data_IF_576197898117
#
_entry.id   IF_576197898117
#
_cell.length_a   1.000
_cell.length_b   1.000
_cell.length_c   1.000
_cell.angle_alpha   90.00
_cell.angle_beta   90.00
_cell.angle_gamma   90.00
#
_symmetry.space_group_name_H-M   'P 1'
#
loop_
_entity.id
_entity.type
_entity.pdbx_description
1 polymer ?
#
# COMPACT_ATOMS: atom_id res chain seq x y z
N UNK A 1 30.32 24.81 -29.95
CA UNK A 1 29.72 23.36 -30.03
C UNK A 1 28.53 23.01 -28.82
N UNK A 2 26.82 22.93 -29.25
CA UNK A 2 26.05 23.04 -28.02
C UNK A 2 26.08 21.49 -27.65
N UNK A 3 26.46 21.42 -26.14
CA UNK A 3 25.88 19.49 -26.42
C UNK A 3 24.05 19.43 -26.13
N UNK A 4 24.15 18.29 -27.33
CA UNK A 4 22.67 17.63 -27.06
C UNK A 4 21.58 17.70 -26.15
N UNK A 5 20.23 18.41 -25.75
CA UNK A 5 19.99 17.88 -24.37
C UNK A 5 18.77 16.64 -24.84
N UNK A 6 19.57 15.67 -24.35
CA UNK A 6 18.82 14.84 -24.51
C UNK A 6 17.04 14.92 -23.09
N UNK A 7 16.33 14.94 -24.52
CA UNK A 7 15.12 15.14 -23.79
C UNK A 7 14.53 13.49 -23.61
N UNK A 8 15.01 13.08 -22.72
CA UNK A 8 13.80 11.78 -22.67
C UNK A 8 12.56 11.79 -22.59
N UNK A 9 11.96 12.01 -23.69
CA UNK A 9 9.96 11.68 -23.35
C UNK A 9 10.07 10.35 -23.55
N UNK A 10 10.20 9.63 -21.87
CA UNK A 10 9.40 8.83 -21.90
C UNK A 10 8.37 8.16 -21.93
N UNK A 11 8.60 7.23 -22.84
CA UNK A 11 6.58 6.58 -23.10
C UNK A 11 5.83 6.78 -21.69
N UNK A 12 4.60 7.38 -21.83
CA UNK A 12 3.53 7.02 -20.94
C UNK A 12 3.35 5.33 -20.19
N UNK A 13 3.95 5.55 -18.83
CA UNK A 13 3.47 4.21 -17.94
C UNK A 13 2.24 4.00 -18.01
N UNK A 14 1.38 2.86 -17.70
CA UNK A 14 0.43 2.53 -17.43
C UNK A 14 -0.03 2.84 -15.74
N UNK A 15 -0.66 3.49 -14.90
CA UNK A 15 -0.90 3.31 -14.10
C UNK A 15 -0.71 2.31 -12.90
N UNK A 16 0.41 2.48 -12.15
CA UNK A 16 0.95 0.53 -11.48
C UNK A 16 1.40 2.10 -9.74
N UNK A 17 1.13 0.80 -9.06
CA UNK A 17 2.08 1.40 -8.17
C UNK A 17 3.83 2.02 -8.12
N UNK A 18 4.31 2.75 -7.78
CA UNK A 18 6.03 2.60 -8.44
C UNK A 18 6.77 2.63 -7.50
N UNK A 19 6.34 0.78 -7.17
CA UNK A 19 7.46 0.27 -6.38
C UNK A 19 7.61 -1.22 -7.62
N UNK A 20 8.65 -1.67 -6.70
CA UNK A 20 9.13 -2.96 -7.18
C UNK A 20 7.65 -3.81 -7.82
N UNK A 21 7.19 -4.20 -6.22
CA UNK A 21 5.88 -4.93 -6.65
C UNK A 21 4.68 -3.89 -6.79
N UNK A 22 3.37 -4.08 -7.33
CA UNK A 22 2.00 -3.19 -7.48
C UNK A 22 1.43 -3.99 -6.42
N UNK A 23 1.71 -3.79 -5.24
CA UNK A 23 0.86 -3.99 -4.43
C UNK A 23 -0.01 -2.98 -3.86
N UNK A 24 -1.46 -3.28 -3.43
CA UNK A 24 -2.35 -2.16 -3.34
C UNK A 24 -3.06 -1.91 -1.84
N UNK A 25 -2.23 -0.77 -1.15
CA UNK A 25 -2.47 -0.78 0.49
C UNK A 25 -4.54 -1.39 0.48
N UNK A 26 -4.84 -1.94 1.64
CA UNK A 26 -6.35 -2.06 1.58
C UNK A 26 -6.39 -2.44 3.11
N UNK A 27 -7.36 -1.27 3.38
CA UNK A 27 -7.74 -0.81 5.13
C UNK A 27 -9.40 -1.45 5.10
N UNK A 28 -9.78 -2.01 6.12
CA UNK A 28 -10.68 -2.72 6.67
C UNK A 28 -11.29 -2.12 8.01
N UNK A 29 -12.24 -1.52 7.97
CA UNK A 29 -12.93 -0.93 9.06
C UNK A 29 -14.58 -1.44 9.00
N UNK A 30 -14.71 -2.46 9.68
CA UNK A 30 -16.00 -3.23 9.34
C UNK A 30 -16.55 -3.56 10.97
N UNK A 31 -17.71 -2.62 10.41
CA UNK A 31 -18.79 -3.10 12.07
C UNK A 31 -20.17 -4.13 12.16
N UNK A 32 -20.37 -4.89 12.56
CA UNK A 32 -21.90 -5.26 12.51
C UNK A 32 -21.97 -6.17 13.76
N UNK A 33 -23.40 -6.04 14.21
CA UNK A 33 -24.06 -6.50 15.49
C UNK A 33 -23.27 -6.42 16.82
N UNK A 34 -22.50 -4.76 16.72
CA UNK A 34 -21.65 -4.21 17.63
C UNK A 34 -20.29 -4.83 17.78
N UNK A 35 -19.60 -6.10 16.89
CA UNK A 35 -18.42 -6.06 17.00
C UNK A 35 -18.07 -5.23 15.59
N UNK A 36 -16.76 -4.85 16.08
CA UNK A 36 -15.88 -4.18 15.37
C UNK A 36 -14.57 -4.91 14.43
N UNK A 37 -13.90 -4.99 13.32
CA UNK A 37 -13.01 -5.44 13.08
C UNK A 37 -12.35 -4.49 11.98
N UNK A 38 -10.79 -4.47 12.63
CA UNK A 38 -9.51 -3.15 11.63
C UNK A 38 -8.47 -4.15 11.38
N UNK A 39 -8.26 -3.75 10.04
CA UNK A 39 -7.26 -4.33 9.56
C UNK A 39 -6.24 -3.38 8.40
N UNK A 40 -5.06 -3.47 8.42
CA UNK A 40 -4.54 -3.00 7.15
C UNK A 40 -2.69 -3.88 7.04
N UNK A 41 -3.46 -3.88 5.54
CA UNK A 41 -2.52 -5.33 4.71
C UNK A 41 -2.07 -4.29 3.58
N UNK A 42 -1.42 -5.08 2.29
CA UNK A 42 -1.40 -4.94 1.29
C UNK A 42 -1.85 -6.17 0.17
N UNK A 43 -2.09 -6.38 -0.74
CA UNK A 43 -2.65 -7.15 -1.64
C UNK A 43 -2.14 -6.88 -2.94
N UNK A 44 -1.94 -8.22 -3.74
CA UNK A 44 -1.68 -7.94 -4.94
C UNK A 44 -2.86 -7.77 -5.99
N UNK A 45 -3.42 -6.56 -6.67
CA UNK A 45 -4.38 -6.83 -7.67
C UNK A 45 -4.41 -7.14 -9.01
N UNK A 46 -3.35 -8.53 -9.22
CA UNK A 46 -3.29 -9.41 -10.00
C UNK A 46 -3.88 -10.65 -9.43
N UNK A 47 -4.06 -10.69 -8.15
CA UNK A 47 -4.65 -11.60 -7.99
C UNK A 47 -6.16 -12.06 -7.67
N UNK A 48 -6.67 -13.97 -8.12
CA UNK A 48 -8.18 -13.57 -8.51
C UNK A 48 -9.12 -13.63 -6.78
N UNK A 49 -9.91 -13.12 -7.31
CA UNK A 49 -11.43 -12.84 -6.18
C UNK A 49 -11.31 -13.93 -5.37
N UNK A 50 -11.38 -15.20 -5.69
CA UNK A 50 -11.67 -16.54 -5.45
C UNK A 50 -10.34 -16.62 -3.75
N UNK A 51 -9.43 -15.67 -3.79
CA UNK A 51 -8.09 -15.36 -3.47
C UNK A 51 -8.34 -14.31 -1.55
N UNK A 52 -9.63 -13.61 -2.01
CA UNK A 52 -9.73 -12.56 -1.59
C UNK A 52 -10.83 -13.70 -0.64
N UNK A 53 -11.97 -14.14 -0.73
CA UNK A 53 -12.74 -15.05 -0.66
C UNK A 53 -12.38 -16.24 0.91
N UNK A 54 -11.25 -16.53 0.25
CA UNK A 54 -10.18 -17.42 0.89
C UNK A 54 -9.53 -16.85 1.81
N UNK A 55 -9.13 -15.60 2.37
CA UNK A 55 -8.61 -15.04 3.00
C UNK A 55 -10.04 -14.19 3.85
N UNK A 56 -10.80 -13.73 3.62
CA UNK A 56 -11.79 -13.37 4.37
C UNK A 56 -12.29 -14.53 5.34
N UNK A 57 -12.44 -15.90 4.81
CA UNK A 57 -13.02 -17.13 5.23
C UNK A 57 -11.96 -17.45 6.84
N UNK A 58 -10.41 -17.56 6.37
CA UNK A 58 -9.68 -17.81 7.39
C UNK A 58 -9.55 -16.83 8.68
N UNK A 59 -9.75 -15.40 8.15
CA UNK A 59 -9.61 -14.32 8.69
C UNK A 59 -10.75 -14.53 9.74
N UNK A 60 -11.59 -14.83 9.37
CA UNK A 60 -13.07 -14.64 10.08
C UNK A 60 -12.56 -15.92 11.38
N UNK A 61 -12.31 -17.08 10.49
CA UNK A 61 -11.94 -18.43 11.55
C UNK A 61 -10.93 -18.34 12.24
N UNK A 62 -9.58 -17.59 12.14
CA UNK A 62 -8.51 -17.42 12.57
C UNK A 62 -8.76 -16.50 14.25
N UNK A 63 -9.76 -15.59 14.18
CA UNK A 63 -10.09 -14.59 15.43
C UNK A 63 -11.58 -14.69 15.36
N UNK A 64 -12.22 -15.92 15.15
CA UNK A 64 -13.44 -16.27 15.85
C UNK A 64 -14.91 -15.52 15.73
N UNK A 65 -14.39 -14.33 14.47
CA UNK A 65 -15.83 -13.83 14.36
C UNK A 65 -16.73 -14.39 13.78
N UNK A 66 -18.01 -13.45 13.93
CA UNK A 66 -19.21 -14.06 13.08
C UNK A 66 -19.57 -14.06 11.61
N UNK A 67 -19.77 -15.54 11.39
CA UNK A 67 -19.93 -15.77 9.39
C UNK A 67 -20.20 -14.55 9.18
N UNK A 68 -20.90 -13.84 9.26
CA UNK A 68 -21.18 -12.65 8.43
C UNK A 68 -20.09 -11.51 7.94
N UNK A 69 -19.29 -11.03 8.60
CA UNK A 69 -17.87 -10.57 8.47
C UNK A 69 -16.98 -11.23 7.30
N UNK A 70 -17.87 -12.71 6.88
CA UNK A 70 -16.77 -13.43 5.66
C UNK A 70 -17.71 -12.53 4.28
N UNK A 71 -18.48 -12.18 4.13
CA UNK A 71 -19.41 -11.69 3.02
C UNK A 71 -18.81 -9.49 2.90
N UNK A 72 -18.66 -9.33 4.21
CA UNK A 72 -18.38 -8.06 4.21
C UNK A 72 -16.72 -7.42 3.92
N UNK A 73 -16.09 -8.49 4.43
CA UNK A 73 -14.17 -8.66 4.41
C UNK A 73 -14.29 -8.86 2.96
N UNK A 74 -14.74 -9.79 2.50
CA UNK A 74 -14.62 -9.52 0.84
C UNK A 74 -15.21 -8.79 -0.29
N UNK A 75 -16.53 -8.44 0.12
CA UNK A 75 -16.61 -7.10 -0.53
C UNK A 75 -15.79 -5.85 -0.28
N UNK A 76 -15.63 -5.35 1.20
CA UNK A 76 -14.53 -4.36 1.27
C UNK A 76 -12.81 -4.27 0.50
N UNK A 77 -12.49 -5.12 0.51
CA UNK A 77 -11.40 -5.65 -0.44
C UNK A 77 -11.85 -5.55 -1.97
N UNK A 78 -13.01 -6.16 -2.26
CA UNK A 78 -13.11 -5.89 -3.57
C UNK A 78 -13.37 -4.84 -4.18
N UNK A 79 -14.51 -4.04 -3.20
CA UNK A 79 -14.27 -2.71 -4.16
C UNK A 79 -12.94 -1.82 -3.78
N UNK A 80 -12.07 -1.66 -2.71
CA UNK A 80 -10.74 -1.14 -3.31
C UNK A 80 -10.17 -1.72 -4.18
N UNK A 81 -10.46 -2.91 -4.45
CA UNK A 81 -9.19 -3.32 -5.97
C UNK A 81 -9.94 -2.79 -7.28
N UNK A 82 -11.50 -2.76 -7.35
CA UNK A 82 -12.15 -2.67 -8.02
C UNK A 82 -11.55 -1.03 -8.80
N UNK A 83 -11.77 -0.04 -7.71
CA UNK A 83 -11.12 1.06 -7.35
C UNK A 83 -10.25 1.49 -7.61
N UNK A 84 -9.13 0.97 -7.43
CA UNK A 84 -7.60 0.61 -7.90
C UNK A 84 -7.52 0.09 -9.42
N UNK A 85 -8.55 -0.90 -10.39
CA UNK A 85 -7.85 -1.07 -11.13
C UNK A 85 -8.51 -0.08 -12.32
N UNK A 86 -9.61 0.41 -11.67
CA UNK A 86 -10.26 1.99 -12.79
C UNK A 86 -9.14 2.57 -13.09
N UNK A 87 -8.54 2.99 -12.02
CA UNK A 87 -7.13 3.70 -12.60
C UNK A 87 -6.08 3.22 -13.99
N UNK A 88 -5.69 1.70 -13.76
CA UNK A 88 -4.70 0.93 -14.62
C UNK A 88 -4.46 1.26 -15.83
N UNK A 89 -5.56 1.56 -16.33
CA UNK A 89 -5.66 2.28 -17.91
C UNK A 89 -5.60 3.65 -18.16
N UNK A 90 -4.95 4.38 -17.00
CA UNK A 90 -4.91 5.39 -17.03
C UNK A 90 -3.53 5.86 -17.72
N UNK A 91 -3.05 6.70 -18.49
CA UNK A 91 -1.46 7.00 -18.76
C UNK A 91 -0.98 7.57 -17.68
N UNK A 92 0.20 7.06 -16.52
CA UNK A 92 0.46 7.96 -15.46
C UNK A 92 1.72 8.75 -16.07
N UNK A 93 1.88 10.01 -16.41
CA UNK A 93 3.17 10.97 -15.91
C UNK A 93 4.60 11.25 -14.63
N UNK A 94 4.96 9.95 -14.62
CA UNK A 94 6.14 10.63 -13.32
C UNK A 94 7.18 10.98 -13.88
N UNK A 95 7.05 12.22 -13.84
CA UNK A 95 7.83 13.37 -14.11
C UNK A 95 8.80 13.22 -12.78
N UNK A 96 10.39 13.86 -13.23
CA UNK A 96 11.01 13.42 -11.58
C UNK A 96 10.32 14.06 -10.68
N UNK A 97 9.45 13.18 -9.95
CA UNK A 97 8.85 13.26 -8.57
C UNK A 97 8.94 12.74 -7.59
N UNK A 98 9.60 13.57 -6.69
CA UNK A 98 10.08 13.05 -5.43
C UNK A 98 8.98 13.99 -4.48
N UNK A 99 8.53 12.60 -3.23
CA UNK A 99 7.86 13.01 -2.20
C UNK A 99 8.01 12.36 -1.05
N UNK A 100 7.83 13.62 0.18
CA UNK A 100 7.86 12.99 1.45
C UNK A 100 6.83 12.17 1.97
N UNK A 101 7.51 11.17 2.58
CA UNK A 101 7.15 10.23 3.54
C UNK A 101 7.22 10.30 4.62
N UNK A 102 6.01 10.74 5.42
CA UNK A 102 5.81 10.75 6.92
C UNK A 102 5.28 9.46 7.72
N UNK A 103 6.24 9.12 8.92
CA UNK A 103 5.81 7.74 9.39
C UNK A 103 4.96 8.58 10.64
N UNK A 104 4.07 8.61 11.53
CA UNK A 104 3.61 8.83 12.77
C UNK A 104 2.33 7.69 12.85
N UNK A 105 3.00 6.71 13.12
CA UNK A 105 2.60 5.01 13.94
C UNK A 105 3.19 5.16 14.97
N UNK A 106 1.93 4.79 15.68
CA UNK A 106 1.80 3.46 17.08
C UNK A 106 1.63 2.57 16.61
N UNK A 107 2.65 1.36 17.23
CA UNK A 107 2.00 -0.32 16.66
C UNK A 107 2.47 -0.62 18.20
N UNK A 108 1.79 -1.22 18.92
CA UNK A 108 1.67 -2.29 19.91
C UNK A 108 2.43 -1.13 21.51
N UNK A 109 3.48 -1.08 21.69
CA UNK A 109 4.82 -0.32 22.75
C UNK A 109 5.49 0.21 21.81
N UNK A 110 5.37 0.41 20.64
CA UNK A 110 6.98 1.08 19.53
C UNK A 110 5.85 1.96 19.12
N UNK A 111 6.88 3.46 19.06
CA UNK A 111 6.26 4.87 18.43
C UNK A 111 6.97 5.22 17.73
N UNK A 112 6.53 5.00 16.12
CA UNK A 112 8.12 5.61 15.14
C UNK A 112 7.35 6.74 14.46
N UNK A 113 8.17 7.56 14.71
CA UNK A 113 8.24 8.97 13.91
C UNK A 113 9.25 9.41 13.24
N UNK A 114 9.40 9.58 12.29
CA UNK A 114 10.51 9.78 10.79
C UNK A 114 9.80 10.59 10.13
N UNK A 115 10.54 10.97 8.89
CA UNK A 115 10.47 11.67 7.55
C UNK A 115 11.57 11.75 6.70
N UNK A 116 11.42 11.02 5.42
CA UNK A 116 12.22 10.87 4.16
C UNK A 116 11.67 11.10 3.28
N UNK A 117 12.24 10.94 1.88
CA UNK A 117 12.27 11.28 0.14
C UNK A 117 12.11 10.20 0.01
N UNK A 118 11.00 9.71 -0.90
CA UNK A 118 10.65 9.03 -1.67
C UNK A 118 10.51 9.24 -3.47
N UNK A 119 11.34 8.82 -4.05
CA UNK A 119 11.38 9.10 -5.72
C UNK A 119 10.42 7.76 -6.33
N UNK A 120 9.36 8.92 -7.11
CA UNK A 120 8.36 7.76 -7.82
C UNK A 120 8.50 7.64 -9.02
N UNK A 121 10.14 7.64 -9.54
CA UNK A 121 10.89 7.10 -10.90
C UNK A 121 11.05 5.99 -10.49
N UNK A 122 12.07 5.92 -9.45
CA UNK A 122 12.72 4.37 -8.81
C UNK A 122 11.70 3.59 -8.87
N UNK A 123 11.41 2.69 -9.79
CA UNK A 123 10.34 1.58 -9.77
C UNK A 123 11.06 0.33 -9.12
N UNK A 124 12.29 0.55 -8.73
CA UNK A 124 12.91 -0.89 -7.92
C UNK A 124 12.68 -0.56 -6.83
N UNK A 125 12.53 0.57 -5.97
CA UNK A 125 11.99 0.75 -4.58
C UNK A 125 11.04 0.20 -3.80
N UNK A 126 11.63 -0.51 -2.80
CA UNK A 126 10.83 -1.34 -1.74
C UNK A 126 10.35 -1.19 -0.37
N UNK A 127 8.89 -0.67 -0.55
CA UNK A 127 9.04 -0.40 0.77
C UNK A 127 8.87 -1.61 1.95
N UNK A 128 8.72 -3.07 1.80
CA UNK A 128 9.08 -4.04 2.26
C UNK A 128 10.11 -4.43 3.33
N UNK A 129 11.21 -4.07 1.95
CA UNK A 129 12.75 -4.49 2.25
C UNK A 129 13.17 -2.73 2.82
N UNK A 130 12.97 -1.12 2.55
CA UNK A 130 13.08 -0.52 3.33
C UNK A 130 12.70 -0.92 4.82
N UNK A 131 11.51 -1.27 4.83
CA UNK A 131 10.86 -1.32 6.38
C UNK A 131 11.62 -2.26 7.37
N UNK A 132 11.96 -3.47 6.37
CA UNK A 132 12.82 -4.45 6.69
C UNK A 132 14.27 -4.10 7.62
N UNK A 133 15.09 -2.96 7.13
CA UNK A 133 16.15 -2.59 7.10
C UNK A 133 15.71 -0.98 8.20
N UNK A 134 15.07 -0.04 7.89
CA UNK A 134 14.60 0.21 9.18
C UNK A 134 14.28 -0.10 10.61
N UNK A 135 13.45 -1.19 10.32
CA UNK A 135 13.43 -2.18 11.91
C UNK A 135 14.70 -2.63 12.16
N UNK A 136 15.61 -3.47 11.53
CA UNK A 136 16.98 -3.44 11.47
C UNK A 136 18.00 -2.71 12.30
N UNK A 137 18.07 -1.65 11.67
CA UNK A 137 18.64 -0.18 12.04
C UNK A 137 18.54 0.55 13.44
N UNK A 138 16.59 0.47 13.29
CA UNK A 138 16.38 1.00 14.98
C UNK A 138 16.29 -0.45 16.04
N UNK A 139 16.60 -1.30 15.77
CA UNK A 139 16.49 -2.29 17.06
C UNK A 139 15.57 -2.97 17.01
N UNK A 140 14.64 -2.98 16.18
CA UNK A 140 13.14 -2.80 16.66
C UNK A 140 12.70 -4.36 16.51
N UNK A 141 12.30 -5.03 17.38
CA UNK A 141 12.01 -7.16 17.23
C UNK A 141 10.57 -7.10 16.75
N UNK A 142 9.94 -6.27 17.51
CA UNK A 142 8.19 -6.19 17.52
C UNK A 142 7.77 -6.74 16.00
N UNK A 143 7.35 -7.86 15.48
CA UNK A 143 7.03 -8.32 13.78
C UNK A 143 5.76 -7.32 13.05
N UNK A 144 5.07 -6.71 13.89
CA UNK A 144 4.17 -5.85 13.38
C UNK A 144 4.68 -4.85 12.98
N UNK A 145 5.52 -4.26 13.26
CA UNK A 145 6.21 -2.82 13.03
C UNK A 145 7.15 -3.04 11.49
N UNK A 146 7.28 -3.87 11.20
CA UNK A 146 8.28 -3.75 10.30
C UNK A 146 6.66 -3.76 8.46
N UNK A 147 5.66 -4.42 8.60
CA UNK A 147 4.36 -4.59 7.82
C UNK A 147 3.55 -3.21 7.86
N UNK A 148 3.05 -2.65 9.24
CA UNK A 148 2.76 -1.22 9.84
C UNK A 148 3.87 -0.27 8.69
N UNK A 149 4.91 0.16 9.02
CA UNK A 149 5.71 0.71 8.15
C UNK A 149 5.37 0.50 7.08
N UNK A 150 5.68 -0.45 6.30
CA UNK A 150 5.52 -0.85 4.80
C UNK A 150 4.06 -0.56 3.97
N UNK A 151 3.04 -0.35 4.49
CA UNK A 151 1.67 -0.27 4.69
C UNK A 151 1.91 1.51 4.21
N UNK A 152 2.23 2.09 6.06
CA UNK A 152 2.10 3.45 5.88
C UNK A 152 3.12 4.43 4.55
N UNK A 153 4.16 3.36 3.71
CA UNK A 153 4.43 4.10 2.82
C UNK A 153 3.54 3.86 1.22
N UNK A 154 3.01 2.84 1.07
CA UNK A 154 2.49 2.24 0.35
C UNK A 154 0.95 2.96 0.42
N UNK A 155 0.54 3.29 1.28
CA UNK A 155 -0.47 4.22 1.67
C UNK A 155 -0.19 5.39 0.91
N UNK A 156 0.49 6.69 1.37
CA UNK A 156 0.59 7.78 1.41
C UNK A 156 1.36 7.35 -0.22
N UNK A 157 2.23 6.70 -1.14
CA UNK A 157 2.12 6.89 -2.45
C UNK A 157 0.84 6.50 -3.31
N UNK A 158 -0.11 5.84 -2.75
CA UNK A 158 -1.27 5.92 -3.20
C UNK A 158 -1.99 6.82 -3.63
N UNK A 159 -2.26 7.65 -2.14
CA UNK A 159 -2.94 8.70 -2.11
C UNK A 159 -2.20 9.92 -3.07
N UNK A 160 -0.69 9.89 -3.06
CA UNK A 160 -0.36 10.70 -4.11
C UNK A 160 -0.11 10.98 -5.66
N UNK A 161 -0.95 9.41 -5.71
CA UNK A 161 -1.02 9.05 -6.97
C UNK A 161 -2.36 9.24 -7.47
N UNK A 162 -3.38 8.90 -6.90
CA UNK A 162 -4.71 9.14 -7.08
C UNK A 162 -5.39 10.51 -6.94
N UNK A 163 -4.80 11.38 -5.93
CA UNK A 163 -5.16 12.81 -5.63
C UNK A 163 -3.73 13.56 -5.82
N UNK A 164 -4.12 14.10 -7.08
CA UNK A 164 -3.07 14.96 -7.45
C UNK A 164 -3.26 16.11 -6.67
N UNK A 165 -2.23 16.92 -6.36
CA UNK A 165 -2.81 18.16 -5.36
C UNK A 165 -3.22 18.77 -5.96
N UNK A 166 -4.26 19.97 -5.77
CA UNK A 166 -4.74 20.82 -6.50
C UNK A 166 -4.11 22.32 -6.47
#
# INVERSE_FOLDING_TARGET
MKLPATSSSKAPVKFRMPTADNLVPIRLDIETEGQRYKDAFTWNPSDPDSEVVVFAKRTVRDLKLPPQFITQIAQSIQTQLTEFRSYEGQDMYTAEKIVPIKLDLRVNHTLIKDHFLWDLNNYESDPEEFARTFCNDMGIEDPEVGPAVAFAIREQLYEVMIIPPL
#
